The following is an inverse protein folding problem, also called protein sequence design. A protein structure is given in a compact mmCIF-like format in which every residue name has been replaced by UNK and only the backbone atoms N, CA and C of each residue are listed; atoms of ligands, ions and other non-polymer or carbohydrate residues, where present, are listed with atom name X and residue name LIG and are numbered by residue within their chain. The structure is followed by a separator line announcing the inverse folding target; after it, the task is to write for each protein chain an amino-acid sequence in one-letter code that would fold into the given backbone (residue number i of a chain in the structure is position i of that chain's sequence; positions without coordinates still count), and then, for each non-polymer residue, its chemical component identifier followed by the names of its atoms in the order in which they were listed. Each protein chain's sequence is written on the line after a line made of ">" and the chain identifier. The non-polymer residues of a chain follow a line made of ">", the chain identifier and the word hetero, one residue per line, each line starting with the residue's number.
data_IF_235632491624
#
_entry.id   IF_235632491624
#
_cell.length_a   1.000
_cell.length_b   1.000
_cell.length_c   1.000
_cell.angle_alpha   90.00
_cell.angle_beta   90.00
_cell.angle_gamma   90.00
#
_symmetry.space_group_name_H-M   'P 1'
#
loop_
_entity.id
_entity.type
_entity.pdbx_description
1 polymer ?
#
# COMPACT_ATOMS: atom_id res chain seq x y z
N UNK A 1 -27.30 12.95 -10.30
CA UNK A 1 -27.37 12.75 -9.34
C UNK A 1 -26.68 11.22 -8.62
N UNK A 2 -26.81 9.93 -9.07
CA UNK A 2 -25.97 9.23 -8.51
C UNK A 2 -24.07 9.39 -9.00
N UNK A 3 -23.82 10.20 -9.89
CA UNK A 3 -22.44 10.43 -10.38
C UNK A 3 -21.86 10.84 -9.31
N UNK A 4 -22.77 12.31 -8.48
CA UNK A 4 -22.14 12.96 -7.60
C UNK A 4 -21.85 12.30 -6.22
N UNK A 5 -22.79 11.62 -6.11
CA UNK A 5 -22.52 10.86 -4.77
C UNK A 5 -21.41 9.63 -4.89
N UNK A 6 -20.92 8.83 -6.23
CA UNK A 6 -19.88 8.89 -6.43
C UNK A 6 -18.44 9.34 -6.70
N UNK A 7 -18.45 10.43 -6.77
CA UNK A 7 -17.18 11.14 -6.82
C UNK A 7 -17.44 12.18 -5.29
N UNK A 8 -18.10 12.04 -4.37
CA UNK A 8 -18.10 12.25 -3.05
C UNK A 8 -17.28 11.43 -2.41
N UNK A 9 -17.98 10.38 -2.01
CA UNK A 9 -17.34 8.36 -2.26
C UNK A 9 -16.03 8.55 -2.33
N UNK A 10 -15.35 9.06 -3.52
CA UNK A 10 -14.25 8.65 -4.00
C UNK A 10 -13.46 9.69 -3.14
N UNK A 11 -13.83 10.98 -3.32
CA UNK A 11 -13.00 12.18 -2.56
C UNK A 11 -12.79 12.02 -0.97
N UNK A 12 -13.63 11.48 -0.78
CA UNK A 12 -13.61 11.02 1.04
C UNK A 12 -12.87 9.57 1.22
N UNK A 13 -12.97 8.44 1.21
CA UNK A 13 -11.51 7.47 0.54
C UNK A 13 -10.34 8.03 0.71
N UNK A 14 -10.30 8.96 -0.53
CA UNK A 14 -8.71 9.81 -0.55
C UNK A 14 -8.44 10.98 0.18
N UNK A 15 -9.64 10.89 0.96
CA UNK A 15 -9.14 11.98 2.60
C UNK A 15 -8.69 11.14 3.70
N UNK A 16 -9.77 9.97 3.78
CA UNK A 16 -9.50 8.64 4.72
C UNK A 16 -8.24 7.65 4.05
N UNK A 17 -7.05 8.33 3.27
CA UNK A 17 -5.97 7.33 3.05
C UNK A 17 -4.54 8.11 3.80
N UNK A 18 -4.74 9.54 3.80
CA UNK A 18 -4.14 10.22 4.63
C UNK A 18 -3.78 10.35 5.67
N UNK A 19 -4.51 9.71 6.30
CA UNK A 19 -4.88 9.22 8.09
C UNK A 19 -4.39 7.60 7.94
N UNK A 20 -4.50 7.17 7.07
CA UNK A 20 -4.05 5.52 7.49
C UNK A 20 -2.53 5.59 7.57
N UNK A 21 -2.07 4.55 8.69
CA UNK A 21 -1.01 3.57 8.83
C UNK A 21 -0.75 2.48 7.69
N UNK A 22 -0.22 3.09 7.32
CA UNK A 22 0.84 1.96 5.89
C UNK A 22 1.09 0.82 6.36
N UNK A 23 1.36 1.02 7.33
CA UNK A 23 2.83 0.09 7.85
C UNK A 23 1.26 -1.46 8.52
N UNK A 24 0.24 -0.91 8.79
CA UNK A 24 -1.15 -1.70 8.96
C UNK A 24 -1.39 -2.81 7.97
N UNK A 25 -1.17 -2.44 6.90
CA UNK A 25 -1.75 -2.95 5.68
C UNK A 25 -0.84 -4.08 5.66
N UNK A 26 0.58 -4.14 5.52
CA UNK A 26 1.16 -5.37 5.48
C UNK A 26 1.14 -6.59 6.81
N UNK A 27 0.20 -6.29 7.96
CA UNK A 27 0.14 -6.77 9.35
C UNK A 27 -0.29 -8.47 8.70
N UNK A 28 0.44 -9.67 9.50
CA UNK A 28 -0.14 -10.75 9.41
C UNK A 28 -1.70 -11.08 9.61
N UNK A 29 -2.02 -11.53 9.02
CA UNK A 29 -3.78 -11.62 8.98
C UNK A 29 -4.80 -10.88 8.25
N UNK A 30 -4.66 -9.70 7.86
CA UNK A 30 -5.64 -8.93 7.25
C UNK A 30 -5.58 -9.06 5.64
N UNK A 31 -4.44 -10.34 4.69
CA UNK A 31 -4.91 -9.98 3.79
C UNK A 31 -4.11 -8.75 2.41
N UNK A 32 -4.57 -9.12 1.43
CA UNK A 32 -4.31 -7.72 0.40
C UNK A 32 -5.36 -6.80 0.55
N UNK A 33 -6.88 -7.49 0.33
CA UNK A 33 -7.91 -6.58 0.14
C UNK A 33 -7.89 -5.30 0.63
N UNK A 34 -7.14 -4.94 2.25
CA UNK A 34 -6.99 -3.64 2.19
C UNK A 34 -6.19 -2.52 1.53
N UNK A 35 -4.87 -3.16 0.62
CA UNK A 35 -4.17 -2.44 -0.15
C UNK A 35 -4.78 -2.49 -1.54
N UNK A 36 -5.64 -3.37 -2.42
CA UNK A 36 -5.93 -3.24 -3.38
C UNK A 36 -7.18 -2.11 -2.74
N UNK A 37 -8.03 -2.28 -2.21
CA UNK A 37 -8.85 -0.61 -1.71
C UNK A 37 -8.32 0.26 -1.82
N UNK A 38 -7.17 0.46 -1.31
CA UNK A 38 -6.29 1.56 -1.72
C UNK A 38 -5.76 1.71 -2.77
N UNK A 39 -5.05 1.03 -3.54
CA UNK A 39 -4.12 0.94 -5.03
C UNK A 39 -5.56 1.58 -5.69
N UNK A 40 -6.94 0.67 -5.46
CA UNK A 40 -7.99 1.09 -6.51
C UNK A 40 -8.80 2.24 -6.53
N UNK A 41 -8.14 3.26 -5.53
CA UNK A 41 -8.67 4.35 -5.69
C UNK A 41 -7.89 5.34 -6.60
N UNK A 42 -6.72 4.41 -6.75
CA UNK A 42 -5.77 5.58 -8.07
C UNK A 42 -6.14 4.64 -9.14
N UNK A 43 -6.60 3.40 -9.14
CA UNK A 43 -6.31 2.45 -10.52
C UNK A 43 -7.89 2.76 -11.35
N UNK A 44 -8.95 3.88 -10.62
CA UNK A 44 -10.49 3.74 -11.27
C UNK A 44 -10.06 5.30 -12.20
N UNK A 45 -8.97 5.97 -12.71
CA UNK A 45 -9.08 6.59 -13.52
C UNK A 45 -8.55 5.94 -15.51
N UNK A 46 -9.02 4.92 -14.90
CA UNK A 46 -9.41 4.42 -16.30
C UNK A 46 -8.10 3.67 -17.12
N UNK A 47 -6.74 3.30 -16.35
CA UNK A 47 -5.94 2.73 -16.79
C UNK A 47 -6.14 1.35 -16.87
N UNK A 48 -6.65 0.19 -17.70
CA UNK A 48 -6.60 -0.99 -17.22
C UNK A 48 -5.63 -1.88 -16.75
N UNK A 49 -4.52 -1.06 -17.43
CA UNK A 49 -3.17 -2.16 -16.87
C UNK A 49 -2.78 -1.70 -15.26
N UNK A 50 -2.84 -0.47 -15.01
CA UNK A 50 -3.15 -0.37 -13.49
C UNK A 50 -3.87 -1.37 -12.63
N UNK A 51 -5.20 -1.13 -13.04
CA UNK A 51 -6.42 -2.13 -12.17
C UNK A 51 -5.51 -3.58 -12.53
N UNK A 52 -5.29 -4.39 -13.15
CA UNK A 52 -4.56 -5.54 -13.23
C UNK A 52 -3.30 -5.26 -12.36
N UNK A 53 -2.36 -4.58 -12.37
CA UNK A 53 -1.02 -4.73 -11.85
C UNK A 53 -1.66 -4.63 -10.34
N UNK A 54 -2.83 -3.98 -9.71
CA UNK A 54 -3.39 -4.36 -8.24
C UNK A 54 -3.61 -5.35 -7.93
N UNK A 55 -4.48 -5.84 -8.61
CA UNK A 55 -5.13 -7.16 -8.87
C UNK A 55 -3.99 -8.42 -8.60
N UNK A 56 -2.70 -8.43 -9.66
CA UNK A 56 -1.97 -9.02 -9.40
C UNK A 56 -1.02 -9.82 -8.20
N UNK A 57 -1.31 -8.85 -6.88
CA UNK A 57 -0.96 -8.35 -6.11
C UNK A 57 -1.51 -9.37 -4.64
N UNK A 58 -0.81 -11.20 -4.95
CA UNK A 58 -1.75 -12.31 -4.28
C UNK A 58 -1.32 -12.20 -2.74
N UNK A 59 -0.19 -11.87 -2.00
CA UNK A 59 0.28 -11.62 -0.90
C UNK A 59 0.95 -10.17 -0.59
N UNK A 60 0.78 -9.93 0.74
CA UNK A 60 1.99 -8.68 1.31
C UNK A 60 2.15 -9.72 2.34
N UNK A 61 3.66 -9.29 2.74
CA UNK A 61 4.27 -9.53 3.78
C UNK A 61 5.25 -8.75 4.69
N UNK A 62 5.03 -8.27 6.17
CA UNK A 62 6.30 -7.04 6.84
C UNK A 62 6.33 -8.04 7.86
N UNK A 63 8.23 -7.77 7.74
CA UNK A 63 8.92 -7.73 9.29
C UNK A 63 9.58 -7.05 9.46
N UNK A 64 9.70 -6.62 11.04
CA UNK A 64 10.90 -5.81 11.36
C UNK A 64 12.49 -6.04 10.98
N UNK A 65 12.89 -5.07 10.41
CA UNK A 65 14.67 -5.52 9.77
C UNK A 65 15.60 -4.51 11.13
N UNK A 66 16.78 -4.90 10.72
CA UNK A 66 17.71 -4.12 11.65
C UNK A 66 18.80 -4.81 10.58
N UNK A 67 19.34 -3.37 9.75
CA UNK A 67 20.58 -3.82 8.59
C UNK A 67 21.76 -2.39 8.90
N UNK A 68 22.72 -2.38 8.41
CA UNK A 68 23.85 -1.94 8.35
C UNK A 68 23.98 -0.88 7.60
N UNK A 69 23.52 0.37 7.45
CA UNK A 69 23.65 1.72 7.11
C UNK A 69 25.11 1.57 5.54
N UNK A 70 24.92 1.47 4.96
CA UNK A 70 26.03 1.49 3.94
C UNK A 70 26.19 3.04 3.29
N UNK A 71 26.80 3.65 4.50
CA UNK A 71 27.02 5.27 4.21
C UNK A 71 28.49 5.20 5.01
N UNK A 72 29.05 6.50 4.53
CA UNK A 72 30.56 7.37 5.13
C UNK A 72 30.02 7.26 6.31
N UNK A 73 31.39 6.96 7.14
CA UNK A 73 31.46 7.60 8.26
C UNK A 73 31.60 6.11 9.75
N UNK A 74 31.23 6.44 10.71
CA UNK A 74 30.95 5.33 11.78
C UNK A 74 30.38 4.54 11.46
N UNK A 75 30.12 2.99 12.04
CA UNK A 75 29.30 1.87 11.54
C UNK A 75 27.66 1.90 12.11
N UNK A 76 26.79 2.35 11.32
CA UNK A 76 25.63 2.90 11.61
C UNK A 76 24.66 1.73 11.48
N UNK A 77 23.49 1.02 12.28
CA UNK A 77 22.23 0.60 12.57
C UNK A 77 21.43 1.11 11.83
N UNK A 78 20.17 1.02 11.23
CA UNK A 78 19.09 1.53 10.89
C UNK A 78 17.98 0.40 11.39
N UNK A 79 16.88 0.64 11.94
CA UNK A 79 15.71 -0.18 12.27
C UNK A 79 14.66 0.28 11.42
N UNK A 80 14.25 -0.88 10.35
CA UNK A 80 13.25 -0.51 9.38
C UNK A 80 11.82 -1.75 9.42
N UNK A 81 10.99 -1.56 8.75
CA UNK A 81 10.14 -2.64 8.58
C UNK A 81 10.30 -2.57 6.79
N UNK A 82 10.81 -4.51 6.75
CA UNK A 82 10.66 -5.09 5.42
C UNK A 82 9.41 -4.90 4.55
N UNK A 83 8.72 -5.14 3.70
CA UNK A 83 7.50 -5.28 3.10
C UNK A 83 7.52 -6.23 2.07
N UNK A 84 7.40 -6.88 1.59
CA UNK A 84 7.40 -8.07 0.25
C UNK A 84 6.46 -8.41 0.19
N UNK A 85 5.96 -7.84 -1.15
CA UNK A 85 5.14 -8.39 -2.59
C UNK A 85 4.96 -9.58 -3.04
N UNK A 86 4.77 -10.60 -3.15
CA UNK A 86 4.24 -11.83 -4.23
C UNK A 86 3.43 -11.33 -4.84
N UNK A 87 3.80 -11.52 -6.42
CA UNK A 87 2.97 -10.82 -7.54
C UNK A 87 2.39 -12.37 -8.47
N UNK A 88 1.41 -12.68 -9.32
CA UNK A 88 1.02 -13.42 -9.84
C UNK A 88 -0.01 -12.56 -10.87
#
# INVERSE_FOLDING_TARGET
>A
AEGESRADNLAWRLVAQLGLNFLSLAKEGRGVDPLHALLDLYADRGDPGLARNVHSIVRIDSRPVIERLQIDGPMCFGRGTEVTLHVD
#
